data_IF_561667721857
#
_entry.id   IF_561667721857
#
_cell.length_a   1.000
_cell.length_b   1.000
_cell.length_c   1.000
_cell.angle_alpha   90.00
_cell.angle_beta   90.00
_cell.angle_gamma   90.00
#
_symmetry.space_group_name_H-M   'P 1'
#
loop_
_entity.id
_entity.type
_entity.pdbx_description
1 polymer ?
#
# COMPACT_ATOMS: atom_id res chain seq x y z
N UNK A 1 30.88 4.95 8.32
CA UNK A 1 30.30 5.91 7.83
C UNK A 1 29.16 5.66 6.48
N UNK A 2 28.09 5.83 6.74
CA UNK A 2 26.87 5.19 5.70
C UNK A 2 26.86 5.99 4.96
N UNK A 3 26.98 5.97 3.81
CA UNK A 3 25.83 7.05 2.56
C UNK A 3 24.97 6.23 2.45
N UNK A 4 23.68 6.77 3.08
CA UNK A 4 22.57 6.86 2.52
C UNK A 4 22.44 7.54 1.06
N UNK A 5 22.49 7.10 0.19
CA UNK A 5 21.80 8.13 -1.26
C UNK A 5 20.96 8.20 -1.12
N UNK A 6 20.35 8.93 -0.27
CA UNK A 6 18.97 9.72 -0.89
C UNK A 6 19.12 10.37 -2.32
N UNK A 7 18.64 9.65 -3.08
CA UNK A 7 18.92 10.54 -4.39
C UNK A 7 17.23 10.59 -4.61
N UNK A 8 17.12 11.64 -4.11
CA UNK A 8 15.66 12.77 -3.65
C UNK A 8 15.46 13.36 -4.71
N UNK A 9 15.05 12.92 -5.90
CA UNK A 9 15.00 13.91 -7.47
C UNK A 9 14.15 14.93 -6.58
N UNK A 10 15.21 15.94 -6.52
CA UNK A 10 14.83 17.62 -6.82
C UNK A 10 13.06 17.95 -6.19
N UNK A 11 12.94 17.99 -5.30
CA UNK A 11 11.53 18.96 -4.33
C UNK A 11 12.14 18.83 -3.19
N UNK A 12 12.26 20.70 -2.58
CA UNK A 12 11.47 20.40 -0.82
C UNK A 12 9.98 19.92 -0.80
N UNK A 13 9.42 18.75 -1.13
CA UNK A 13 8.23 18.55 -0.78
C UNK A 13 8.72 17.18 0.39
N UNK A 14 7.87 17.19 1.92
CA UNK A 14 7.74 16.77 2.82
C UNK A 14 7.71 15.06 2.73
N UNK A 15 8.47 14.57 3.35
CA UNK A 15 8.53 12.56 2.35
C UNK A 15 7.01 12.42 2.88
N UNK A 16 7.04 10.87 1.57
CA UNK A 16 5.82 10.69 1.64
C UNK A 16 5.31 10.26 2.83
N UNK A 17 4.09 9.77 3.81
CA UNK A 17 3.98 9.12 5.24
C UNK A 17 3.99 8.07 5.18
N UNK A 18 3.89 6.95 4.05
CA UNK A 18 4.19 5.78 3.54
C UNK A 18 5.89 5.59 3.62
N UNK A 19 6.60 6.41 3.09
CA UNK A 19 8.05 6.40 3.22
C UNK A 19 8.35 6.31 4.40
N UNK A 20 7.68 7.40 5.25
CA UNK A 20 8.53 7.82 6.84
C UNK A 20 8.20 6.63 7.81
N UNK A 21 7.53 5.87 7.17
CA UNK A 21 6.96 4.26 7.92
C UNK A 21 7.97 3.12 7.78
N UNK A 22 8.61 3.01 6.26
CA UNK A 22 9.40 2.33 5.72
C UNK A 22 10.72 2.57 6.17
N UNK A 23 11.24 4.13 6.18
CA UNK A 23 12.44 4.09 6.69
C UNK A 23 12.19 3.89 8.54
N UNK A 24 11.41 4.51 9.09
CA UNK A 24 11.38 3.75 10.68
C UNK A 24 11.61 2.41 10.83
N UNK A 25 11.04 1.39 9.77
CA UNK A 25 11.35 -0.12 9.80
C UNK A 25 12.51 -0.51 9.78
N UNK A 26 12.89 0.23 8.69
CA UNK A 26 14.19 -0.26 8.29
C UNK A 26 15.46 -0.06 9.56
N UNK A 27 15.51 1.60 9.59
CA UNK A 27 16.16 2.00 10.88
C UNK A 27 15.98 0.98 12.72
N UNK A 28 14.73 0.54 12.46
CA UNK A 28 14.06 -0.82 13.66
C UNK A 28 15.27 -2.21 13.29
N UNK A 29 15.04 -2.75 11.87
CA UNK A 29 15.88 -3.81 11.72
C UNK A 29 17.71 -3.58 11.90
N UNK A 30 17.98 -2.52 11.45
CA UNK A 30 19.47 -2.47 11.60
C UNK A 30 20.09 -1.84 12.91
N UNK A 31 18.86 -1.79 13.56
CA UNK A 31 19.50 -1.65 15.24
C UNK A 31 19.37 -3.32 15.78
N UNK A 32 18.44 -4.27 15.33
CA UNK A 32 18.38 -5.42 15.46
C UNK A 32 19.84 -6.28 14.33
N UNK A 33 20.10 -6.25 13.77
CA UNK A 33 21.01 -6.84 13.06
C UNK A 33 22.09 -5.86 13.70
N UNK A 34 23.03 -6.41 14.86
CA UNK A 34 24.65 -5.82 15.01
C UNK A 34 25.56 -6.37 14.31
N UNK A 35 25.84 -5.01 13.03
CA UNK A 35 26.51 -5.29 12.42
C UNK A 35 27.09 -5.92 10.94
N UNK A 36 26.28 -6.09 9.83
CA UNK A 36 26.33 -6.92 8.99
C UNK A 36 26.02 -6.64 7.19
N UNK A 37 25.20 -5.64 7.45
CA UNK A 37 24.38 -5.67 5.73
C UNK A 37 25.08 -4.36 5.56
N UNK A 38 25.09 -4.57 3.67
CA UNK A 38 25.04 -3.47 2.75
C UNK A 38 23.73 -3.24 2.87
N UNK A 39 23.24 -1.88 3.31
CA UNK A 39 22.13 -1.06 3.36
C UNK A 39 21.36 -1.22 2.27
N UNK A 40 20.01 -1.63 2.55
CA UNK A 40 18.54 -1.58 1.67
C UNK A 40 18.42 -0.27 0.84
N UNK A 41 18.75 -0.61 -0.22
CA UNK A 41 18.60 0.28 -1.54
C UNK A 41 16.96 0.60 -1.58
N UNK A 42 16.22 1.54 -1.17
CA UNK A 42 14.75 2.16 -1.75
C UNK A 42 14.71 3.38 -2.30
N UNK A 43 13.75 3.25 -3.46
CA UNK A 43 13.52 4.11 -4.38
C UNK A 43 11.97 4.38 -4.47
N UNK A 44 11.31 5.51 -4.28
CA UNK A 44 10.31 6.04 -4.36
C UNK A 44 9.77 6.92 -5.40
N UNK A 45 8.76 6.69 -6.11
CA UNK A 45 8.26 7.48 -7.53
C UNK A 45 6.45 8.07 -7.25
N UNK A 46 6.59 9.25 -7.25
CA UNK A 46 4.98 9.68 -7.05
C UNK A 46 4.80 9.94 -8.10
N UNK A 47 3.32 9.90 -8.34
CA UNK A 47 2.32 9.84 -10.09
C UNK A 47 2.58 11.10 -10.22
N UNK A 48 2.75 10.87 -11.89
CA UNK A 48 2.95 11.77 -12.88
C UNK A 48 1.38 12.21 -13.41
N UNK A 49 1.91 12.88 -14.90
CA UNK A 49 0.70 13.17 -16.05
C UNK A 49 1.43 12.00 -16.87
N UNK A 50 -0.15 11.62 -17.03
CA UNK A 50 0.51 10.28 -18.16
C UNK A 50 0.67 11.02 -19.42
N UNK A 51 1.48 10.02 -20.52
CA UNK A 51 1.71 10.05 -21.54
C UNK A 51 0.76 11.15 -22.45
N UNK A 52 0.82 11.87 -23.73
CA UNK A 52 0.05 12.79 -24.49
C UNK A 52 -0.88 11.79 -25.04
N UNK A 53 -0.94 10.71 -25.31
CA UNK A 53 -2.34 9.23 -25.62
C UNK A 53 -2.55 8.26 -24.80
N UNK A 54 -2.08 8.60 -23.57
CA UNK A 54 -2.73 7.69 -22.84
C UNK A 54 -4.01 7.59 -22.76
N UNK A 55 -4.87 6.36 -22.49
CA UNK A 55 -5.85 6.41 -21.99
C UNK A 55 -6.26 6.76 -20.59
N UNK A 56 -7.56 7.03 -20.43
CA UNK A 56 -7.77 7.26 -19.21
C UNK A 56 -7.77 6.92 -18.11
N UNK A 57 -8.10 6.97 -16.85
CA UNK A 57 -7.76 5.55 -15.75
C UNK A 57 -6.42 5.18 -15.16
N UNK A 58 -5.79 5.32 -16.30
CA UNK A 58 -3.94 4.92 -15.92
C UNK A 58 -3.29 5.63 -14.27
N UNK A 59 -2.75 5.22 -13.92
CA UNK A 59 -1.98 6.29 -13.21
C UNK A 59 -0.56 5.55 -13.11
N UNK A 60 -0.07 7.00 -13.37
CA UNK A 60 1.34 6.97 -14.20
C UNK A 60 2.69 7.24 -13.46
N UNK A 61 3.75 6.41 -13.57
CA UNK A 61 5.39 6.97 -13.17
C UNK A 61 5.89 7.01 -14.07
N UNK A 62 7.44 7.89 -13.94
CA UNK A 62 8.43 8.16 -14.54
C UNK A 62 9.32 7.16 -13.76
N UNK A 63 9.76 5.97 -14.40
CA UNK A 63 10.79 5.27 -13.58
C UNK A 63 11.98 5.42 -14.40
N UNK A 64 12.21 6.35 -15.44
CA UNK A 64 13.62 6.63 -16.48
C UNK A 64 15.13 6.78 -15.65
N UNK A 65 14.63 7.22 -14.23
CA UNK A 65 16.02 6.69 -13.30
C UNK A 65 16.17 5.01 -12.34
N UNK A 66 15.25 4.34 -12.99
CA UNK A 66 15.50 3.44 -12.13
C UNK A 66 16.64 2.59 -11.82
N UNK A 67 17.59 2.33 -10.73
CA UNK A 67 17.77 1.36 -10.77
C UNK A 67 18.23 -0.16 -10.77
N UNK A 68 18.84 -0.64 -12.24
CA UNK A 68 18.62 -1.98 -12.31
C UNK A 68 18.64 -3.10 -11.40
N UNK A 69 19.73 -2.83 -10.22
CA UNK A 69 19.69 -3.83 -9.34
C UNK A 69 18.17 -4.22 -8.20
N UNK A 70 17.12 -2.93 -9.01
CA UNK A 70 15.85 -3.40 -8.03
C UNK A 70 15.16 -4.94 -8.73
N UNK A 71 14.36 -5.15 -7.19
CA UNK A 71 13.98 -6.18 -7.54
C UNK A 71 12.36 -6.44 -7.09
N UNK A 72 12.08 -5.83 -6.32
CA UNK A 72 10.91 -5.81 -5.71
C UNK A 72 10.07 -4.38 -5.91
N UNK A 73 8.68 -4.35 -6.38
CA UNK A 73 8.10 -3.28 -6.48
C UNK A 73 6.80 -3.05 -5.64
N UNK A 74 6.35 -2.27 -5.03
CA UNK A 74 4.88 -1.83 -4.35
C UNK A 74 4.22 -0.63 -4.90
N UNK A 75 2.82 -0.78 -5.39
CA UNK A 75 2.11 0.57 -5.51
C UNK A 75 1.08 0.49 -4.94
N UNK A 76 1.22 1.68 -3.93
CA UNK A 76 0.90 2.40 -2.98
C UNK A 76 -0.21 3.50 -3.10
N UNK A 77 -1.51 2.84 -2.88
CA UNK A 77 -2.59 4.10 -2.70
C UNK A 77 -3.60 3.97 -1.42
N UNK A 78 -3.42 5.75 -0.64
CA UNK A 78 -4.08 5.94 0.14
C UNK A 78 -5.75 5.91 -0.40
N UNK A 79 -6.51 4.22 0.43
CA UNK A 79 -7.92 4.76 1.08
C UNK A 79 -8.77 6.04 1.71
N UNK A 80 -9.08 7.00 0.48
CA UNK A 80 -10.07 7.95 0.34
C UNK A 80 -11.46 7.71 1.53
N UNK A 81 -12.09 6.99 0.45
CA UNK A 81 -13.51 6.74 0.76
C UNK A 81 -13.89 5.36 1.29
N UNK A 82 -14.76 5.26 1.79
CA UNK A 82 -14.75 3.92 2.40
C UNK A 82 -16.58 3.81 1.93
N UNK A 83 -16.99 2.45 1.04
CA UNK A 83 -18.42 2.11 1.13
C UNK A 83 -19.23 2.47 2.19
N UNK A 84 -20.29 2.84 2.77
CA UNK A 84 -21.54 2.66 3.71
C UNK A 84 -22.20 1.35 4.24
N UNK A 85 -21.73 0.31 2.93
CA UNK A 85 -21.92 -1.37 3.27
C UNK A 85 -21.04 -1.86 2.99
N UNK A 86 -21.23 -3.19 3.56
CA UNK A 86 -19.61 -4.59 3.37
C UNK A 86 -20.22 -5.04 1.99
N UNK A 87 -19.49 -3.93 1.05
CA UNK A 87 -19.21 -4.71 -0.14
C UNK A 87 -17.93 -5.01 -0.59
N UNK A 88 -18.13 -6.49 -1.45
CA UNK A 88 -16.32 -6.78 -1.74
C UNK A 88 -16.40 -6.98 -3.03
N UNK A 89 -15.25 -6.19 -3.78
CA UNK A 89 -15.18 -6.35 -5.13
C UNK A 89 -13.82 -7.04 -5.27
N UNK A 90 -13.98 -8.06 -6.19
CA UNK A 90 -12.48 -8.38 -6.62
C UNK A 90 -11.75 -7.56 -7.66
N UNK A 91 -10.54 -7.19 -7.39
CA UNK A 91 -9.78 -5.80 -8.22
C UNK A 91 -8.13 -7.01 -9.04
N UNK A 92 -8.36 -6.39 -9.96
CA UNK A 92 -7.04 -7.35 -10.96
C UNK A 92 -6.62 -6.08 -11.57
N UNK A 93 -5.33 -6.01 -11.41
CA UNK A 93 -4.72 -5.10 -11.24
C UNK A 93 -3.62 -5.61 -12.87
N UNK A 94 -3.63 -4.52 -13.80
CA UNK A 94 -2.97 -4.56 -14.66
C UNK A 94 -1.50 -3.75 -14.92
N UNK A 95 -0.98 -3.52 -15.60
CA UNK A 95 0.20 -2.42 -16.18
C UNK A 95 0.36 -2.17 -17.31
N UNK A 96 0.91 -1.23 -18.00
CA UNK A 96 1.34 -0.52 -19.65
C UNK A 96 2.70 -0.13 -18.81
N UNK A 97 3.26 -0.20 -20.12
CA UNK A 97 4.94 -0.11 -20.31
C UNK A 97 4.81 0.89 -21.46
N UNK A 98 5.53 1.71 -21.70
CA UNK A 98 6.13 2.69 -22.89
C UNK A 98 6.97 2.39 -22.57
N UNK A 99 7.47 1.84 -24.23
CA UNK A 99 8.95 1.37 -24.48
C UNK A 99 8.91 2.22 -26.13
N UNK A 100 9.63 2.87 -26.59
CA UNK A 100 9.86 3.75 -27.83
C UNK A 100 8.74 4.14 -28.64
N UNK A 101 7.98 4.86 -27.53
CA UNK A 101 6.14 5.43 -27.97
C UNK A 101 5.32 4.34 -28.05
N UNK A 102 5.57 2.59 -27.93
CA UNK A 102 3.92 2.52 -27.99
C UNK A 102 3.89 1.69 -26.80
N UNK A 103 2.47 1.83 -26.29
CA UNK A 103 2.27 1.30 -25.15
C UNK A 103 1.39 0.05 -25.04
N UNK A 104 2.43 -0.76 -24.44
CA UNK A 104 1.94 -2.11 -24.35
C UNK A 104 2.01 -2.87 -22.62
N UNK A 105 0.35 -3.12 -23.22
CA UNK A 105 0.07 -3.39 -21.91
C UNK A 105 0.27 -4.88 -21.04
N UNK A 106 0.76 -5.37 -19.83
CA UNK A 106 0.89 -6.72 -19.21
C UNK A 106 -0.29 -7.21 -19.34
N UNK A 107 -0.20 -9.02 -18.47
CA UNK A 107 -1.08 -9.90 -18.04
C UNK A 107 -1.25 -8.94 -16.84
N UNK A 108 -2.42 -9.84 -16.26
CA UNK A 108 -3.09 -9.14 -14.96
C UNK A 108 -1.58 -9.41 -13.93
N UNK A 109 -1.05 -8.06 -13.20
CA UNK A 109 -0.37 -8.26 -12.07
C UNK A 109 -0.68 -9.22 -11.08
N UNK A 110 -1.75 -9.07 -10.62
CA UNK A 110 -2.21 -9.47 -9.03
C UNK A 110 -4.07 -9.15 -9.36
N UNK A 111 -4.24 -10.72 -8.39
CA UNK A 111 -6.08 -10.22 -7.95
C UNK A 111 -6.00 -9.91 -6.96
N UNK A 112 -6.66 -9.47 -6.50
CA UNK A 112 -7.22 -9.10 -4.96
C UNK A 112 -8.51 -9.09 -4.58
N UNK A 113 -9.45 -9.35 -3.50
CA UNK A 113 -10.51 -8.87 -2.55
C UNK A 113 -10.14 -7.78 -2.21
N UNK A 114 -11.36 -7.19 -2.05
CA UNK A 114 -11.24 -5.74 -1.75
C UNK A 114 -12.29 -5.41 -1.04
N UNK A 115 -12.42 -5.24 0.58
CA UNK A 115 -13.76 -5.21 1.00
C UNK A 115 -13.72 -3.06 1.20
N UNK A 116 -14.68 -3.28 0.51
CA UNK A 116 -14.86 -1.17 0.56
C UNK A 116 -15.50 -0.62 1.93
N UNK A 117 -15.88 -1.53 2.70
CA UNK A 117 -16.25 -0.68 3.69
C UNK A 117 -15.26 -0.36 4.69
N UNK A 118 -14.15 -1.00 4.60
CA UNK A 118 -12.89 -1.23 5.85
C UNK A 118 -11.86 -0.51 5.22
N UNK A 119 -10.91 0.39 5.86
CA UNK A 119 -9.67 0.82 5.87
C UNK A 119 -8.86 0.17 6.26
N UNK A 120 -7.62 -0.29 5.53
CA UNK A 120 -6.61 -1.19 5.66
C UNK A 120 -6.05 -0.42 6.93
N UNK A 121 -5.22 -1.06 7.81
CA UNK A 121 -4.53 0.02 9.39
C UNK A 121 -3.63 0.52 8.71
N UNK A 122 -2.87 0.18 7.71
CA UNK A 122 -2.10 1.20 7.30
C UNK A 122 -2.72 2.83 6.45
N UNK A 123 -3.84 2.14 6.44
CA UNK A 123 -4.39 3.55 5.67
C UNK A 123 -4.64 2.99 3.79
N UNK A 124 -3.76 2.31 3.50
CA UNK A 124 -3.34 1.94 3.08
C UNK A 124 -3.25 0.66 1.59
N UNK A 125 -4.07 0.45 0.67
CA UNK A 125 -3.82 -0.76 -0.43
C UNK A 125 -2.57 -0.76 -1.14
N UNK A 126 -2.07 -1.69 -0.75
CA UNK A 126 -0.43 -1.97 -1.70
C UNK A 126 -0.28 -3.19 -1.99
N UNK A 127 0.03 -2.82 -3.48
CA UNK A 127 -0.61 -3.84 -4.74
C UNK A 127 0.86 -4.23 -4.90
N UNK A 128 1.44 -5.73 -4.98
CA UNK A 128 2.78 -6.23 -5.42
C UNK A 128 2.38 -5.97 -7.15
N UNK A 129 3.57 -5.37 -7.39
CA UNK A 129 3.80 -4.82 -8.81
C UNK A 129 5.27 -5.69 -9.17
N UNK A 130 6.42 -6.53 -8.16
CA UNK A 130 7.08 -6.56 -9.14
C UNK A 130 7.53 -6.91 -10.27
N UNK A 131 6.49 -7.80 -10.64
CA UNK A 131 6.31 -8.34 -11.83
C UNK A 131 6.72 -7.55 -13.40
N UNK A 132 6.52 -5.98 -12.95
CA UNK A 132 7.00 -5.12 -14.11
C UNK A 132 8.39 -5.12 -14.06
N UNK A 133 9.23 -5.04 -13.45
CA UNK A 133 10.39 -4.82 -13.14
C UNK A 133 11.05 -6.15 -14.06
N UNK A 134 10.79 -7.20 -14.46
CA UNK A 134 10.89 -8.01 -15.65
C UNK A 134 10.85 -7.68 -17.06
N UNK A 135 10.36 -6.13 -17.11
CA UNK A 135 9.98 -5.40 -18.55
C UNK A 135 11.05 -4.64 -18.71
N UNK A 136 11.97 -4.50 -18.48
CA UNK A 136 13.26 -3.23 -18.74
C UNK A 136 13.82 -3.50 -20.20
N UNK A 137 13.69 -2.64 -20.71
CA UNK A 137 14.25 -1.10 -19.52
C UNK A 137 12.43 -0.20 -19.69
N UNK A 138 12.96 0.00 -18.33
CA UNK A 138 11.84 1.01 -18.00
C UNK A 138 11.88 2.46 -18.40
N UNK A 139 10.41 3.64 -18.81
CA UNK A 139 10.90 4.45 -19.04
C UNK A 139 9.64 5.08 -17.93
N UNK A 140 8.24 5.17 -18.35
CA UNK A 140 7.36 5.04 -18.11
C UNK A 140 6.53 3.90 -17.87
N UNK A 141 5.60 3.80 -16.62
CA UNK A 141 5.30 2.63 -16.06
C UNK A 141 3.43 3.52 -15.80
N UNK A 142 2.51 2.43 -16.39
CA UNK A 142 0.87 2.89 -15.64
C UNK A 142 0.54 1.43 -14.78
N UNK A 143 -0.63 2.27 -14.33
CA UNK A 143 -1.42 0.86 -13.50
C UNK A 143 -2.48 1.40 -13.63
N UNK A 144 -3.56 0.05 -13.67
CA UNK A 144 -5.10 0.41 -13.76
C UNK A 144 -5.70 -0.64 -13.34
N UNK A 145 -6.58 -0.56 -11.86
CA UNK A 145 -7.54 -1.19 -11.19
C UNK A 145 -8.53 -1.61 -11.97
N UNK A 146 -9.08 -2.74 -12.62
CA UNK A 146 -9.81 -3.29 -12.61
C UNK A 146 -10.95 -4.17 -12.13
N UNK A 147 -12.25 -3.94 -11.59
CA UNK A 147 -12.61 -4.20 -10.62
C UNK A 147 -14.09 -5.35 -11.12
N UNK A 148 -14.39 -6.77 -10.37
CA UNK A 148 -15.02 -7.27 -10.60
C UNK A 148 -15.49 -7.74 -9.51
N UNK A 149 -17.45 -7.79 -9.54
CA UNK A 149 -18.68 -7.99 -8.37
C UNK A 149 -18.98 -9.04 -8.97
N UNK A 150 -19.51 -10.15 -8.24
CA UNK A 150 -20.62 -11.38 -7.86
C UNK A 150 -21.39 -11.23 -9.59
N UNK A 151 -21.80 -10.00 -10.11
CA UNK A 151 -22.24 -10.19 -11.70
C UNK A 151 -21.69 -9.81 -12.72
N UNK A 152 -19.90 -9.72 -12.47
CA UNK A 152 -18.96 -9.71 -13.50
C UNK A 152 -18.47 -8.34 -13.30
N UNK A 153 -17.49 -8.11 -14.55
CA UNK A 153 -16.91 -6.87 -14.73
C UNK A 153 -17.66 -5.74 -14.44
N UNK A 154 -17.33 -4.76 -13.46
CA UNK A 154 -17.58 -3.26 -13.22
C UNK A 154 -17.35 -2.28 -14.73
N UNK A 155 -18.01 -1.58 -15.10
CA UNK A 155 -18.12 -1.02 -16.29
C UNK A 155 -17.30 0.93 -16.10
N UNK A 156 -17.09 1.17 -14.84
CA UNK A 156 -17.09 2.08 -14.24
C UNK A 156 -15.62 2.32 -13.05
N UNK A 157 -14.24 1.37 -13.61
CA UNK A 157 -13.29 1.09 -13.25
C UNK A 157 -12.70 2.65 -12.90
N UNK A 158 -12.81 3.28 -13.89
CA UNK A 158 -11.72 4.67 -13.37
C UNK A 158 -12.43 5.74 -12.58
N UNK A 159 -13.91 5.35 -12.66
CA UNK A 159 -14.48 6.18 -11.53
C UNK A 159 -14.64 5.55 -10.27
N UNK A 160 -14.26 4.52 -10.16
CA UNK A 160 -14.15 4.04 -8.65
C UNK A 160 -12.96 4.03 -8.14
N UNK A 161 -12.06 4.16 -8.83
CA UNK A 161 -11.00 4.30 -8.31
C UNK A 161 -10.34 5.73 -8.19
N UNK A 162 -11.02 6.47 -8.80
CA UNK A 162 -10.94 7.83 -8.45
C UNK A 162 -11.93 8.21 -7.25
N UNK A 163 -12.97 7.70 -6.98
CA UNK A 163 -13.96 7.76 -5.51
C UNK A 163 -12.89 6.84 -4.48
N UNK A 164 -12.66 5.77 -4.22
CA UNK A 164 -12.14 5.11 -3.76
C UNK A 164 -10.42 5.42 -3.28
N UNK A 165 -9.77 6.07 -4.07
CA UNK A 165 -8.20 6.61 -3.66
C UNK A 165 -7.83 7.92 -3.64
N UNK A 166 -7.02 8.50 -3.09
CA UNK A 166 -6.69 9.74 -3.19
C UNK A 166 -5.40 10.13 -4.98
N UNK A 167 -5.75 10.20 -5.60
CA UNK A 167 -5.05 10.70 -7.07
C UNK A 167 -4.61 11.87 -7.48
N UNK A 168 -5.02 12.86 -6.40
CA UNK A 168 -4.17 14.31 -6.40
C UNK A 168 -2.52 14.15 -6.32
N UNK A 169 -2.10 14.59 -7.29
CA UNK A 169 -0.42 15.03 -7.30
C UNK A 169 -0.06 15.94 -6.56
N UNK A 170 0.99 16.00 -5.87
CA UNK A 170 1.78 17.15 -5.23
C UNK A 170 0.87 17.20 -3.84
N UNK A 171 -0.13 16.20 -3.40
CA UNK A 171 -0.79 15.63 -2.20
C UNK A 171 0.45 14.67 -1.30
N UNK A 172 0.17 15.12 0.27
CA UNK A 172 1.10 14.05 0.75
C UNK A 172 0.44 12.36 0.77
N UNK A 173 -0.78 12.09 0.04
CA UNK A 173 -1.45 10.80 0.34
C UNK A 173 -1.30 10.55 -1.40
N UNK A 174 -0.94 11.33 -2.62
CA UNK A 174 -0.77 10.64 -3.62
C UNK A 174 -0.33 9.18 -3.90
N UNK A 175 -0.43 8.64 -5.08
CA UNK A 175 -0.22 7.48 -5.45
C UNK A 175 1.05 7.73 -5.81
N UNK A 176 1.75 6.48 -4.93
CA UNK A 176 3.63 6.08 -4.38
C UNK A 176 3.63 4.44 -5.31
N UNK A 177 5.07 4.73 -5.98
CA UNK A 177 5.61 3.37 -6.56
C UNK A 177 6.54 3.33 -5.57
N UNK A 178 7.11 2.75 -4.85
CA UNK A 178 8.07 2.15 -4.51
C UNK A 178 8.77 0.79 -4.64
N UNK A 179 10.28 0.74 -5.07
CA UNK A 179 10.62 0.25 -4.74
C UNK A 179 12.26 -0.55 -4.61
N UNK A 180 12.46 -1.88 -3.99
CA UNK A 180 13.23 -2.33 -3.10
C UNK A 180 14.81 -3.07 -4.22
N UNK A 181 15.23 -3.14 -3.45
CA UNK A 181 16.74 -3.92 -4.31
C UNK A 181 16.59 -5.53 -3.77
N UNK A 182 16.00 -5.60 -2.87
CA UNK A 182 15.79 -6.70 -2.10
C UNK A 182 14.46 -7.36 -2.41
N UNK A 183 14.25 -8.59 -3.04
CA UNK A 183 13.19 -9.33 -2.72
C UNK A 183 12.27 -9.63 -1.69
N UNK A 184 13.08 -9.87 -0.78
CA UNK A 184 12.99 -10.19 0.64
C UNK A 184 12.46 -8.76 1.54
N UNK A 185 12.19 -7.89 1.05
CA UNK A 185 11.57 -6.47 1.84
C UNK A 185 9.86 -6.50 0.89
N UNK A 186 9.38 -7.81 1.06
CA UNK A 186 8.05 -7.54 0.86
C UNK A 186 7.69 -6.67 2.13
N UNK A 187 7.30 -5.84 2.38
CA UNK A 187 6.53 -4.73 3.65
C UNK A 187 5.93 -5.00 3.82
N UNK A 188 4.82 -6.10 2.72
CA UNK A 188 3.32 -6.06 2.84
C UNK A 188 3.24 -7.33 3.01
N UNK A 189 3.82 -8.59 2.57
CA UNK A 189 3.14 -10.53 2.91
C UNK A 189 3.50 -10.38 4.66
N UNK A 190 4.12 -8.83 5.05
CA UNK A 190 4.20 -8.94 6.54
C UNK A 190 3.19 -8.45 7.48
N UNK A 191 2.29 -7.64 7.02
CA UNK A 191 1.17 -7.02 7.65
C UNK A 191 0.21 -7.69 7.93
N UNK A 192 0.51 -8.88 6.56
CA UNK A 192 -0.55 -10.73 6.85
C UNK A 192 -0.05 -11.66 7.19
N UNK A 193 1.68 -11.89 7.54
CA UNK A 193 2.18 -12.71 8.47
C UNK A 193 3.21 -12.44 9.40
N UNK A 194 3.49 -11.34 9.83
CA UNK A 194 4.16 -10.73 10.64
C UNK A 194 3.46 -10.74 12.19
N UNK A 195 2.16 -10.83 11.85
CA UNK A 195 0.98 -10.92 13.10
C UNK A 195 0.95 -12.61 13.23
N UNK A 196 1.27 -13.46 12.38
CA UNK A 196 1.38 -14.50 13.09
C UNK A 196 2.68 -15.03 13.26
N UNK A 197 3.73 -14.81 13.01
CA UNK A 197 5.12 -15.08 13.47
C UNK A 197 5.21 -14.37 14.68
N UNK A 198 4.78 -13.02 15.52
CA UNK A 198 4.62 -12.51 16.48
C UNK A 198 4.25 -13.76 17.76
N UNK A 199 3.32 -15.02 17.24
CA UNK A 199 2.85 -15.77 18.44
C UNK A 199 3.74 -16.85 18.00
N UNK A 200 4.79 -17.43 17.69
CA UNK A 200 5.29 -18.54 17.43
C UNK A 200 6.41 -18.97 17.93
N UNK A 201 6.64 -18.15 19.09
CA UNK A 201 7.88 -18.08 19.85
C UNK A 201 7.80 -18.21 21.60
N UNK A 202 6.71 -18.45 21.74
CA UNK A 202 6.55 -18.48 23.05
C UNK A 202 4.77 -19.52 23.72
N UNK A 203 5.20 -20.51 24.36
CA UNK A 203 4.31 -21.45 24.74
C UNK A 203 3.52 -20.96 25.82
N UNK A 204 2.75 -19.65 24.96
CA UNK A 204 1.07 -18.76 26.11
C UNK A 204 0.20 -19.99 26.33
N UNK A 205 -0.13 -20.23 26.89
CA UNK A 205 -1.49 -21.39 27.33
C UNK A 205 -2.23 -20.04 27.00
N UNK A 206 -3.21 -21.16 26.17
CA UNK A 206 -5.04 -20.27 25.37
C UNK A 206 -5.48 -19.30 26.90
N UNK A 207 -5.40 -19.63 28.37
CA UNK A 207 -5.48 -19.23 28.93
C UNK A 207 -5.05 -17.86 29.29
N UNK A 208 -3.91 -17.49 28.81
CA UNK A 208 -3.51 -15.81 28.80
C UNK A 208 -3.72 -14.81 27.84
N UNK A 209 -4.12 -15.57 26.30
CA UNK A 209 -5.27 -14.54 25.90
C UNK A 209 -6.26 -13.77 25.96
N UNK A 210 -7.14 -14.24 27.57
CA UNK A 210 -7.87 -13.52 27.72
C UNK A 210 -8.04 -12.17 28.51
N UNK A 211 -6.70 -12.29 29.50
CA UNK A 211 -6.45 -11.31 29.72
C UNK A 211 -5.95 -9.65 29.06
N UNK A 212 -5.55 -9.66 27.60
CA UNK A 212 -5.27 -8.48 26.95
C UNK A 212 -6.47 -8.35 26.44
N UNK A 213 -7.59 -8.93 25.73
CA UNK A 213 -8.96 -8.06 25.56
C UNK A 213 -10.09 -7.56 26.20
N UNK A 214 -8.96 -7.09 27.92
CA UNK A 214 -10.02 -6.61 28.80
C UNK A 214 -9.45 -5.75 29.27
N UNK A 215 -8.43 -4.57 28.65
CA UNK A 215 -7.90 -3.35 28.74
C UNK A 215 -8.10 -2.56 27.09
N UNK A 216 -9.12 -2.46 26.43
CA UNK A 216 -9.14 -1.42 26.21
C UNK A 216 -10.83 -1.58 25.73
N UNK A 217 -12.22 -1.85 26.49
CA UNK A 217 -13.00 -1.91 27.64
C UNK A 217 -13.41 -0.69 28.67
N UNK A 218 -12.21 0.18 28.89
CA UNK A 218 -12.26 0.51 30.28
C UNK A 218 -12.84 2.06 29.79
N UNK A 219 -12.54 2.65 28.73
CA UNK A 219 -13.21 3.85 28.84
C UNK A 219 -14.26 4.05 27.52
N UNK A 220 -15.43 3.27 27.23
CA UNK A 220 -16.41 3.39 27.02
C UNK A 220 -17.26 3.37 28.17
N UNK A 221 -17.37 3.17 29.59
CA UNK A 221 -18.35 2.51 30.29
C UNK A 221 -18.40 4.15 31.29
N UNK A 222 -17.70 4.99 31.01
CA UNK A 222 -17.40 5.58 32.04
C UNK A 222 -18.75 7.07 31.43
N UNK A 223 -19.16 6.56 30.39
CA UNK A 223 -19.91 7.10 29.60
C UNK A 223 -22.09 6.90 29.42
N UNK A 224 -21.85 5.55 29.75
CA UNK A 224 -23.31 4.54 29.49
C UNK A 224 -23.85 4.82 30.96
N UNK A 225 -23.33 5.01 31.99
CA UNK A 225 -23.78 4.82 33.39
C UNK A 225 -25.15 5.95 33.63
N UNK A 226 -24.41 7.37 32.71
CA UNK A 226 -25.17 8.31 32.91
C UNK A 226 -26.51 8.75 32.12
N UNK A 227 -26.75 7.67 30.99
CA UNK A 227 -27.71 8.45 30.11
C UNK A 227 -29.19 7.07 30.05
N UNK A 228 -29.47 5.82 30.92
CA UNK A 228 -30.32 5.05 30.96
C UNK A 228 -30.97 5.18 32.86
N UNK A 229 -30.24 5.87 33.73
CA UNK A 229 -31.04 6.42 34.67
C UNK A 229 -32.68 7.30 34.42
N UNK A 230 -32.90 7.43 33.01
CA UNK A 230 -33.83 7.45 32.55
C UNK A 230 -35.15 6.01 31.98
N UNK A 231 -35.41 5.26 32.92
CA UNK A 231 -36.62 4.69 32.93
C UNK A 231 -37.73 5.23 31.88
N UNK A 232 -37.51 3.86 31.22
CA UNK A 232 -38.60 2.49 31.95
C UNK A 232 -39.77 3.37 32.44
N UNK A 233 -40.36 3.76 31.59
CA UNK A 233 -42.41 3.98 31.61
C UNK A 233 -42.51 4.23 30.18
N UNK A 234 -43.41 3.22 29.84
CA UNK A 234 -44.83 2.25 30.51
C UNK A 234 -45.22 1.26 29.26
#
# INVERSE_FOLDING_TARGET
MLHIDKVSASHQAKPHPYMKRIYQRLDALEAQDLGGSDGTLVQSYRSIVGPHDAPPGWIWFNVSSLNPSMLGAELVLFRKTLHPRPISVTVTLHSVTASQGALKESPALEDRLLTLDQRPLSGYDVFDVSAVLALRPLEVVGFQLRYTDESGSLVLHEALTQSLYCLNRGSLSEPLLVLYQTNSLNFLFIENKVFEFFFEGSAVSVNQIKNIFMICIDKIDYYHVRLQKLCTVS
#
